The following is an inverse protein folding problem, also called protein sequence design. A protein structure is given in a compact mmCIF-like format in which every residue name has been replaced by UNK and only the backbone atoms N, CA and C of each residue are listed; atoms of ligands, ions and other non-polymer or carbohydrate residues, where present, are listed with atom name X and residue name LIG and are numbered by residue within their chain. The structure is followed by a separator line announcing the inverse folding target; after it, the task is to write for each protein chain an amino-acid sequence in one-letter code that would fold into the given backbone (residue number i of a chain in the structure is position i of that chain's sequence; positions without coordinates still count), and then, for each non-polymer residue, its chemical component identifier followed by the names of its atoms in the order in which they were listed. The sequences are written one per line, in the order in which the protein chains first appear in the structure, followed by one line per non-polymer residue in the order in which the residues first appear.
data_IF_637566356701
#
_entry.id   IF_637566356701
#
_cell.length_a   1.000
_cell.length_b   1.000
_cell.length_c   1.000
_cell.angle_alpha   90.00
_cell.angle_beta   90.00
_cell.angle_gamma   90.00
#
_symmetry.space_group_name_H-M   'P 1'
#
loop_
_entity.id
_entity.type
_entity.pdbx_description
1 polymer ?
#
# COMPACT_ATOMS: atom_id res chain seq x y z
N UNK A 1 15.62 -12.35 -59.60
CA UNK A 1 14.84 -12.35 -58.41
C UNK A 1 15.75 -12.21 -56.95
N UNK A 2 15.22 -11.54 -56.09
CA UNK A 2 15.94 -11.17 -54.97
C UNK A 2 14.37 -10.28 -53.99
N UNK A 3 13.73 -10.89 -53.08
CA UNK A 3 12.64 -10.42 -52.45
C UNK A 3 13.66 -9.61 -51.49
N UNK A 4 13.50 -8.60 -50.97
CA UNK A 4 14.11 -8.06 -49.39
C UNK A 4 12.85 -8.17 -48.50
N UNK A 5 12.59 -9.05 -47.81
CA UNK A 5 11.75 -9.02 -46.57
C UNK A 5 12.97 -8.83 -45.47
N UNK A 6 12.22 -7.29 -45.20
CA UNK A 6 12.41 -6.47 -43.85
C UNK A 6 11.44 -6.89 -43.00
N UNK A 7 12.66 -7.71 -41.81
CA UNK A 7 11.34 -8.17 -40.27
C UNK A 7 11.28 -6.55 -39.42
N UNK A 8 10.01 -6.40 -39.64
CA UNK A 8 9.60 -5.16 -38.77
C UNK A 8 9.80 -5.81 -37.48
N UNK A 9 10.69 -5.49 -36.61
CA UNK A 9 11.27 -6.07 -35.13
C UNK A 9 9.82 -5.17 -34.13
N UNK A 10 8.59 -5.98 -33.74
CA UNK A 10 7.79 -4.90 -32.50
C UNK A 10 8.62 -5.43 -31.37
N UNK A 11 9.35 -4.55 -30.70
CA UNK A 11 10.22 -4.51 -29.23
C UNK A 11 8.87 -4.42 -28.55
N UNK A 12 7.87 -5.74 -27.72
CA UNK A 12 7.52 -5.33 -26.78
C UNK A 12 7.96 -4.91 -25.03
N UNK A 13 8.09 -3.57 -25.08
CA UNK A 13 8.62 -3.07 -23.95
C UNK A 13 7.51 -2.68 -23.15
N UNK A 14 6.92 -2.26 -23.66
CA UNK A 14 5.51 -1.80 -22.99
C UNK A 14 4.81 -2.59 -21.66
N UNK A 15 4.72 -4.11 -22.01
CA UNK A 15 4.20 -4.10 -20.47
C UNK A 15 4.90 -4.13 -19.18
N UNK A 16 6.03 -4.38 -19.47
CA UNK A 16 7.48 -4.46 -17.99
C UNK A 16 6.94 -2.67 -17.26
N UNK A 17 7.34 -2.02 -18.17
CA UNK A 17 6.98 -0.23 -18.05
C UNK A 17 5.32 -0.03 -17.11
N UNK A 18 4.62 -1.12 -17.89
CA UNK A 18 2.96 -0.71 -17.26
C UNK A 18 3.39 -1.32 -15.86
N UNK A 19 3.74 -2.75 -15.62
CA UNK A 19 3.87 -3.19 -14.68
C UNK A 19 4.33 -2.81 -13.29
N UNK A 20 5.47 -1.56 -13.59
CA UNK A 20 6.33 -0.87 -12.62
C UNK A 20 5.66 0.30 -11.87
N UNK A 21 4.88 0.63 -12.96
CA UNK A 21 4.50 2.39 -13.10
C UNK A 21 3.16 1.92 -12.03
N UNK A 22 1.97 0.85 -12.28
CA UNK A 22 1.06 0.54 -11.64
C UNK A 22 1.48 -0.09 -10.15
N UNK A 23 2.67 -0.77 -9.86
CA UNK A 23 3.18 -1.05 -8.26
C UNK A 23 3.50 0.20 -7.56
N UNK A 24 4.20 1.05 -8.39
CA UNK A 24 4.59 2.40 -7.99
C UNK A 24 3.65 3.20 -7.30
N UNK A 25 2.70 2.85 -7.78
CA UNK A 25 1.32 3.96 -8.25
C UNK A 25 0.52 3.41 -6.45
N UNK A 26 0.76 2.55 -6.39
CA UNK A 26 -0.34 1.20 -5.37
C UNK A 26 0.40 1.72 -3.84
N UNK A 27 1.60 2.06 -4.36
CA UNK A 27 2.33 1.77 -2.97
C UNK A 27 2.90 3.62 -2.90
N UNK A 28 2.02 4.49 -3.60
CA UNK A 28 2.26 5.85 -3.66
C UNK A 28 0.94 6.21 -2.64
N UNK A 29 -0.37 5.78 -3.47
CA UNK A 29 -1.55 5.74 -2.53
C UNK A 29 -1.55 4.90 -1.57
N UNK A 30 -1.02 4.09 -0.45
CA UNK A 30 -1.06 3.63 0.52
C UNK A 30 -0.71 4.52 1.51
N UNK A 31 0.93 5.42 0.33
CA UNK A 31 1.39 6.33 1.52
C UNK A 31 0.69 7.17 1.90
N UNK A 32 0.15 7.73 1.38
CA UNK A 32 -0.83 9.09 1.05
C UNK A 32 -2.32 8.48 2.97
N UNK A 33 -2.46 7.37 2.17
CA UNK A 33 -4.02 6.49 3.23
C UNK A 33 -3.14 6.44 5.00
N UNK A 34 -2.26 6.11 4.90
CA UNK A 34 -1.52 5.86 6.02
C UNK A 34 -0.83 6.85 6.61
N UNK A 35 -0.91 8.17 6.17
CA UNK A 35 -0.44 9.99 6.58
C UNK A 35 -2.17 9.98 7.13
N UNK A 36 -2.60 9.93 6.39
CA UNK A 36 -4.55 10.46 6.27
C UNK A 36 -4.85 9.62 7.80
N UNK A 37 -4.50 8.62 7.76
CA UNK A 37 -4.90 7.75 9.27
C UNK A 37 -4.41 8.00 10.21
N UNK A 38 -2.98 8.53 10.13
CA UNK A 38 -1.78 8.75 11.25
C UNK A 38 -2.56 10.22 11.99
N UNK A 39 -3.02 11.03 11.18
CA UNK A 39 -3.42 12.27 11.14
C UNK A 39 -4.69 12.42 12.02
N UNK A 40 -5.84 11.32 11.02
CA UNK A 40 -7.10 11.49 12.16
C UNK A 40 -7.27 10.99 13.44
N UNK A 41 -6.38 9.40 13.54
CA UNK A 41 -6.32 8.95 14.75
C UNK A 41 -5.40 9.91 15.52
N UNK A 42 -5.00 10.86 15.48
CA UNK A 42 -4.09 12.03 15.88
C UNK A 42 -2.71 11.08 17.05
N UNK A 43 -2.20 10.36 15.99
CA UNK A 43 -1.05 9.38 16.46
C UNK A 43 -0.14 10.80 15.91
N UNK A 44 0.66 11.43 16.73
CA UNK A 44 1.49 12.15 16.72
C UNK A 44 2.13 12.90 15.43
N UNK A 45 1.70 14.23 15.22
CA UNK A 45 2.61 14.27 13.55
C UNK A 45 3.86 14.80 13.94
N UNK A 46 4.89 14.32 14.57
CA UNK A 46 6.26 13.73 14.48
C UNK A 46 6.85 12.20 14.82
N UNK A 47 5.73 11.50 14.49
CA UNK A 47 5.63 9.86 14.12
C UNK A 47 5.77 9.55 12.95
N UNK A 48 6.64 10.25 11.73
CA UNK A 48 6.38 9.30 10.61
C UNK A 48 7.04 8.29 10.30
N UNK A 49 7.78 7.43 11.61
CA UNK A 49 8.33 6.70 11.49
C UNK A 49 7.37 5.20 11.75
N UNK A 50 6.26 5.90 11.88
CA UNK A 50 4.96 5.01 11.91
C UNK A 50 4.75 4.73 10.52
N UNK A 51 4.48 5.56 10.09
CA UNK A 51 4.17 5.41 8.52
C UNK A 51 4.51 4.64 7.91
N UNK A 52 6.05 4.94 7.92
CA UNK A 52 7.46 4.26 6.76
C UNK A 52 7.26 2.73 7.33
N UNK A 53 7.12 2.29 8.81
CA UNK A 53 6.91 0.99 9.33
C UNK A 53 5.74 0.31 8.72
N UNK A 54 4.45 1.05 8.62
CA UNK A 54 3.70 0.97 8.10
C UNK A 54 3.19 -0.11 6.60
N UNK A 55 4.14 0.90 6.28
CA UNK A 55 4.14 0.33 4.70
C UNK A 55 5.39 -0.36 4.62
N UNK A 56 6.16 -1.11 4.89
CA UNK A 56 7.03 -1.79 4.88
C UNK A 56 5.66 -3.28 4.80
N UNK A 57 4.98 -3.37 6.08
CA UNK A 57 4.48 -4.42 6.23
C UNK A 57 3.49 -4.28 5.36
N UNK A 58 2.78 -3.22 5.40
CA UNK A 58 1.65 -3.48 3.66
C UNK A 58 2.38 -3.66 2.00
N UNK A 59 3.56 -3.76 2.06
CA UNK A 59 4.61 -3.97 0.84
C UNK A 59 4.82 -5.47 1.28
N UNK A 60 5.07 -6.52 2.16
CA UNK A 60 5.07 -7.56 2.62
C UNK A 60 3.81 -8.16 2.62
N UNK A 61 2.57 -7.44 2.53
CA UNK A 61 1.35 -8.12 2.66
C UNK A 61 0.99 -7.86 1.23
N UNK A 62 0.88 -6.97 0.46
CA UNK A 62 0.84 -7.25 -1.04
C UNK A 62 1.63 -8.05 -1.91
N UNK A 63 3.27 -8.45 -1.73
CA UNK A 63 3.99 -9.56 -1.92
C UNK A 63 3.59 -10.86 -1.82
N UNK A 64 2.95 -10.80 -0.54
CA UNK A 64 1.70 -12.33 -0.14
C UNK A 64 0.68 -12.10 -0.64
N UNK A 65 0.28 -11.28 -1.59
CA UNK A 65 -1.27 -11.39 -2.18
C UNK A 65 -2.04 -11.26 -0.89
N UNK A 66 -1.96 -11.04 0.32
CA UNK A 66 -2.72 -10.46 1.60
C UNK A 66 -4.26 -9.64 1.39
N UNK A 67 -3.90 -8.88 0.30
CA UNK A 67 -4.82 -7.93 -0.10
C UNK A 67 -5.48 -8.10 -1.05
N UNK A 68 -5.41 -9.68 -1.85
CA UNK A 68 -6.49 -10.13 -2.69
C UNK A 68 -7.52 -10.59 -2.20
N UNK A 69 -8.83 -10.18 -2.63
CA UNK A 69 -10.55 -10.48 -2.10
C UNK A 69 -10.26 -9.97 -0.94
N UNK A 70 -10.08 -8.90 -0.35
CA UNK A 70 -10.25 -8.03 1.11
C UNK A 70 -9.78 -6.49 0.43
N UNK A 71 -10.93 -5.85 1.52
CA UNK A 71 -10.80 -4.37 1.44
C UNK A 71 -9.65 -3.89 1.61
N UNK A 72 -8.41 -3.23 0.71
CA UNK A 72 -7.42 -2.80 0.87
C UNK A 72 -7.35 -1.97 2.69
N UNK A 73 -8.37 -1.37 2.38
CA UNK A 73 -8.05 -0.70 3.82
C UNK A 73 -8.08 -0.81 5.02
N UNK A 74 -8.58 -2.25 5.20
CA UNK A 74 -8.94 -2.90 6.71
C UNK A 74 -7.48 -3.23 6.71
N UNK A 75 -6.73 -3.88 5.40
CA UNK A 75 -5.03 -4.30 5.72
C UNK A 75 -4.68 -3.10 6.10
N UNK A 76 -4.23 -1.99 5.56
CA UNK A 76 -3.72 -1.08 5.40
C UNK A 76 -3.73 -0.31 7.07
N UNK A 77 -5.46 -0.08 7.34
CA UNK A 77 -5.66 0.13 9.29
C UNK A 77 -4.80 -0.84 10.01
N UNK A 78 -4.58 -2.87 9.83
CA UNK A 78 -3.84 -3.11 10.33
C UNK A 78 -2.70 -3.70 10.34
N UNK A 79 -1.69 -2.82 8.84
CA UNK A 79 -0.22 -2.66 9.54
C UNK A 79 0.17 -1.35 9.81
N UNK A 80 -1.14 -0.26 9.87
CA UNK A 80 -0.76 1.29 10.74
C UNK A 80 -0.82 0.58 12.52
N UNK A 81 -2.22 -0.11 12.77
CA UNK A 81 -2.12 -0.90 13.98
C UNK A 81 -0.71 -1.68 14.25
N UNK A 82 -0.32 -2.56 13.54
CA UNK A 82 0.70 -3.40 13.89
C UNK A 82 2.05 -2.44 14.06
N UNK A 83 2.04 -1.36 13.53
CA UNK A 83 2.96 -0.55 13.72
C UNK A 83 3.45 0.18 14.71
N UNK A 84 1.73 0.85 15.51
CA UNK A 84 1.88 1.73 16.49
C UNK A 84 2.48 0.43 17.70
N UNK A 85 1.96 -0.49 17.49
CA UNK A 85 2.24 -1.39 18.68
C UNK A 85 3.24 -2.10 18.79
N UNK A 86 4.14 -1.98 17.91
CA UNK A 86 5.59 -2.23 17.86
C UNK A 86 6.68 -1.06 18.43
N UNK A 87 5.77 0.21 18.17
CA UNK A 87 6.15 1.81 18.62
C UNK A 87 5.67 2.18 19.79
N UNK A 88 4.87 1.13 20.98
CA UNK A 88 4.25 1.29 22.10
C UNK A 88 3.73 2.42 21.95
N UNK A 89 3.11 2.62 20.97
CA UNK A 89 2.36 3.79 20.92
C UNK A 89 0.60 3.42 20.84
N UNK A 90 0.03 3.82 22.29
CA UNK A 90 -1.64 4.02 22.76
C UNK A 90 -2.23 4.25 21.71
N UNK A 91 -2.71 3.14 21.01
CA UNK A 91 -4.13 3.53 19.88
C UNK A 91 -5.05 2.17 19.87
N UNK A 92 -6.31 2.07 19.92
CA UNK A 92 -7.63 1.57 20.25
C UNK A 92 -8.02 0.77 18.77
N UNK A 93 -8.32 0.01 18.54
CA UNK A 93 -8.62 -0.57 17.20
C UNK A 93 -10.06 -0.14 17.33
N UNK A 94 -10.73 0.44 17.92
CA UNK A 94 -11.76 1.01 17.74
C UNK A 94 -11.89 2.64 17.48
N UNK A 95 -10.71 3.37 17.42
CA UNK A 95 -10.56 4.42 16.41
C UNK A 95 -10.31 4.17 15.28
N UNK A 96 -9.74 3.03 14.79
CA UNK A 96 -9.51 2.94 13.15
C UNK A 96 -10.66 2.32 12.90
N UNK A 97 -11.72 1.52 13.76
CA UNK A 97 -13.04 1.11 13.28
C UNK A 97 -14.15 2.22 12.90
N UNK A 98 -14.15 3.27 13.74
CA UNK A 98 -14.96 4.50 13.45
C UNK A 98 -14.34 4.86 12.88
N UNK A 99 -12.74 5.66 11.94
CA UNK A 99 -12.78 6.33 11.02
C UNK A 99 -13.16 5.51 9.56
N UNK A 100 -13.20 4.09 10.10
CA UNK A 100 -13.46 3.35 8.94
C UNK A 100 -14.33 2.80 8.75
N UNK A 101 -15.89 3.40 9.23
CA UNK A 101 -17.17 3.01 9.84
C UNK A 101 -17.39 1.58 9.19
N UNK A 102 -16.30 0.64 10.01
CA UNK A 102 -16.94 -0.69 9.94
C UNK A 102 -17.16 -1.28 11.84
N UNK A 103 -17.54 -2.47 12.01
CA UNK A 103 -17.52 -3.49 13.24
C UNK A 103 -16.35 -3.69 13.14
N UNK A 104 -15.86 -3.43 14.46
CA UNK A 104 -14.83 -4.19 14.77
C UNK A 104 -14.76 -5.83 14.54
N UNK A 105 -15.61 -6.32 14.86
CA UNK A 105 -16.22 -7.60 14.44
C UNK A 105 -16.11 -7.90 13.26
#
# INVERSE_FOLDING_TARGET
AAGQSQASGNIVSSVQSGISSSRERRYRIARYEFVNLKDALEIGTERDDVVDRALHFFTIAVEQNFTKGRRTELVQSSCLYLACRQKKIAVLLIDFSSYLRVSVY
#
